data_IF_720369090702
#
_entry.id   IF_720369090702
#
_cell.length_a   1.000
_cell.length_b   1.000
_cell.length_c   1.000
_cell.angle_alpha   90.00
_cell.angle_beta   90.00
_cell.angle_gamma   90.00
#
_symmetry.space_group_name_H-M   'P 1'
#
loop_
_entity.id
_entity.type
_entity.pdbx_description
1 polymer ?
#
# COMPACT_ATOMS: atom_id res chain seq x y z
N UNK A 1 18.41 -24.28 5.11
CA UNK A 1 18.62 -23.12 5.64
C UNK A 1 19.60 -22.39 5.47
N UNK A 2 18.80 -20.62 5.33
CA UNK A 2 19.61 -19.83 5.40
C UNK A 2 19.37 -19.08 6.67
N UNK A 3 20.22 -19.33 7.76
CA UNK A 3 20.52 -18.38 8.88
C UNK A 3 22.26 -18.28 9.08
N UNK A 4 22.18 -16.91 9.11
CA UNK A 4 23.45 -16.00 9.15
C UNK A 4 24.09 -16.46 10.24
N UNK A 5 24.33 -18.08 11.22
CA UNK A 5 24.33 -18.54 11.91
C UNK A 5 23.64 -17.60 13.50
N UNK A 6 23.01 -16.78 13.43
CA UNK A 6 22.17 -16.08 13.70
C UNK A 6 21.37 -16.99 15.00
N UNK A 7 21.13 -16.62 16.01
CA UNK A 7 20.08 -17.38 17.65
C UNK A 7 19.06 -16.10 17.19
N UNK A 8 18.09 -16.41 16.44
CA UNK A 8 16.63 -16.12 16.88
C UNK A 8 15.88 -16.46 17.47
N UNK A 9 15.32 -15.24 18.59
CA UNK A 9 14.93 -15.72 19.89
C UNK A 9 12.80 -15.37 19.76
N UNK A 10 12.54 -14.63 18.78
CA UNK A 10 11.34 -13.57 18.22
C UNK A 10 11.55 -13.31 16.84
N UNK A 11 9.82 -13.13 16.43
CA UNK A 11 9.54 -12.63 15.20
C UNK A 11 8.93 -10.86 15.13
N UNK A 12 9.66 -9.83 14.27
CA UNK A 12 8.92 -8.61 14.42
C UNK A 12 8.85 -8.69 13.05
N UNK A 13 7.81 -8.26 13.18
CA UNK A 13 6.85 -7.89 11.58
C UNK A 13 6.46 -6.09 11.95
N UNK A 14 6.76 -5.98 10.61
CA UNK A 14 6.43 -4.49 10.08
C UNK A 14 4.90 -4.63 8.97
N UNK A 15 4.34 -3.50 8.83
CA UNK A 15 3.40 -3.89 8.08
C UNK A 15 3.08 -2.07 7.16
N UNK A 16 2.73 -2.12 5.53
CA UNK A 16 1.75 -1.00 5.20
C UNK A 16 2.95 0.44 5.84
N UNK A 17 4.35 0.06 5.65
CA UNK A 17 5.42 1.40 5.98
C UNK A 17 4.88 2.45 4.66
N UNK A 18 4.70 2.34 3.32
CA UNK A 18 4.00 3.39 2.74
C UNK A 18 5.26 4.32 2.64
N UNK A 19 6.44 3.80 2.46
CA UNK A 19 7.52 4.83 1.77
C UNK A 19 7.11 5.85 3.24
N UNK A 20 7.33 5.40 4.42
CA UNK A 20 7.08 6.64 5.94
C UNK A 20 8.19 6.89 6.51
N UNK A 21 9.18 8.02 5.56
CA UNK A 21 10.14 7.89 6.04
C UNK A 21 10.93 9.17 6.63
N UNK A 22 10.11 10.04 6.85
CA UNK A 22 9.98 11.49 7.60
C UNK A 22 10.64 11.27 8.90
N UNK A 23 10.29 10.24 9.62
CA UNK A 23 11.17 9.85 10.45
C UNK A 23 12.02 8.43 10.80
N UNK A 24 12.52 8.09 10.13
CA UNK A 24 13.11 6.93 9.48
C UNK A 24 14.14 6.44 11.00
N UNK A 25 15.10 7.52 11.15
CA UNK A 25 15.85 7.14 12.15
C UNK A 25 15.67 6.35 13.31
N UNK A 26 14.52 6.89 13.94
CA UNK A 26 14.50 5.92 14.66
C UNK A 26 13.94 4.44 14.34
N UNK A 27 13.17 4.16 13.74
CA UNK A 27 12.33 2.90 13.17
C UNK A 27 14.11 1.70 12.46
N UNK A 28 14.53 2.60 11.71
CA UNK A 28 16.09 1.67 11.17
C UNK A 28 16.94 1.51 12.27
N UNK A 29 17.11 2.34 13.06
CA UNK A 29 18.04 2.05 14.19
C UNK A 29 17.53 0.48 15.05
N UNK A 30 16.44 1.11 15.10
CA UNK A 30 15.82 -0.13 16.29
C UNK A 30 15.77 -1.61 15.36
N UNK A 31 14.99 -0.95 14.25
CA UNK A 31 15.20 -2.81 13.46
C UNK A 31 16.63 -2.97 13.25
N UNK A 32 17.47 -2.26 12.80
CA UNK A 32 18.83 -2.97 13.23
C UNK A 32 19.43 -3.99 14.38
N UNK A 33 19.01 -2.93 15.59
CA UNK A 33 19.19 -2.95 17.07
C UNK A 33 18.86 -4.72 17.16
N UNK A 34 17.70 -5.28 16.63
CA UNK A 34 16.69 -6.10 16.97
C UNK A 34 17.24 -7.03 15.82
N UNK A 35 17.87 -6.91 15.07
CA UNK A 35 18.18 -7.85 13.21
C UNK A 35 19.03 -8.76 14.17
N UNK A 36 19.82 -8.71 15.40
CA UNK A 36 21.08 -10.06 15.57
C UNK A 36 19.76 -10.98 16.24
N UNK A 37 19.37 -11.04 16.77
CA UNK A 37 18.26 -11.86 17.73
C UNK A 37 17.02 -11.86 17.02
N UNK A 38 16.49 -11.31 16.10
CA UNK A 38 15.20 -11.65 15.66
C UNK A 38 15.41 -11.89 14.51
N UNK A 39 13.65 -12.22 13.93
CA UNK A 39 13.37 -13.06 12.23
C UNK A 39 12.51 -11.37 12.26
N UNK A 40 13.13 -10.61 10.84
CA UNK A 40 12.04 -9.42 11.01
C UNK A 40 11.48 -10.05 9.22
N UNK A 41 10.56 -9.16 9.70
CA UNK A 41 9.66 -9.43 8.84
C UNK A 41 8.94 -8.04 8.43
N UNK A 42 8.10 -8.60 6.96
CA UNK A 42 6.62 -7.36 6.52
C UNK A 42 6.04 -8.06 5.60
N UNK A 43 4.40 -7.35 6.06
CA UNK A 43 3.49 -8.13 6.05
C UNK A 43 3.00 -7.39 4.70
N UNK A 44 3.69 -6.58 3.82
CA UNK A 44 3.26 -5.98 2.59
C UNK A 44 2.73 -4.25 2.99
N UNK A 45 3.01 -3.64 1.23
CA UNK A 45 3.00 -2.44 1.20
C UNK A 45 3.99 -1.70 2.12
N UNK A 46 4.98 -2.22 1.93
CA UNK A 46 6.42 -1.59 1.97
C UNK A 46 6.39 -0.20 0.97
N UNK A 47 6.40 -0.37 0.07
CA UNK A 47 6.44 0.82 -1.25
C UNK A 47 5.07 1.93 -1.29
N UNK A 48 5.46 2.77 -1.91
CA UNK A 48 4.37 3.48 -2.67
C UNK A 48 3.50 4.42 -1.19
N UNK A 49 2.52 5.25 -1.62
CA UNK A 49 2.46 6.47 -0.43
C UNK A 49 2.56 7.27 0.17
N UNK A 50 4.33 7.85 -0.07
CA UNK A 50 4.88 8.96 -0.06
C UNK A 50 5.25 9.50 -1.05
N UNK A 51 5.77 10.77 -1.04
CA UNK A 51 6.98 11.80 -1.96
C UNK A 51 8.37 10.74 -2.08
N UNK A 52 8.45 10.10 -1.01
CA UNK A 52 9.47 9.59 -1.09
C UNK A 52 9.79 8.22 -2.38
N UNK A 53 8.64 7.25 -2.49
CA UNK A 53 8.74 6.62 -3.64
C UNK A 53 9.12 7.20 -4.44
N UNK A 54 8.11 8.57 -4.77
CA UNK A 54 8.21 9.29 -5.89
C UNK A 54 9.01 9.63 -6.70
N UNK A 55 9.97 10.58 -5.77
CA UNK A 55 11.33 10.08 -6.15
C UNK A 55 12.43 9.65 -5.98
N UNK A 56 12.32 8.61 -5.38
CA UNK A 56 13.53 7.70 -5.07
C UNK A 56 13.31 6.40 -6.11
N UNK A 57 11.93 6.29 -6.25
CA UNK A 57 11.56 5.02 -7.20
C UNK A 57 11.82 4.03 -6.65
N UNK A 58 11.24 3.37 -5.27
CA UNK A 58 11.99 2.22 -4.60
C UNK A 58 13.13 1.86 -4.20
N UNK A 59 13.95 2.74 -4.24
CA UNK A 59 15.50 2.50 -4.29
C UNK A 59 16.00 2.56 -2.59
N UNK A 60 15.09 3.33 -2.12
CA UNK A 60 15.21 3.65 -0.39
C UNK A 60 14.23 2.66 0.20
N UNK A 61 13.19 2.39 0.08
CA UNK A 61 13.04 1.16 -0.02
C UNK A 61 13.28 -0.19 -0.07
N UNK A 62 13.86 -0.59 -1.07
CA UNK A 62 14.95 -2.03 -1.63
C UNK A 62 15.97 -2.11 -0.84
N UNK A 63 16.33 -0.66 -0.54
CA UNK A 63 17.75 -0.75 0.41
C UNK A 63 17.45 -1.04 1.97
N UNK A 64 16.47 -0.68 2.12
CA UNK A 64 16.07 -0.85 3.49
C UNK A 64 15.43 -3.07 3.64
N UNK A 65 15.08 -2.85 2.75
CA UNK A 65 14.33 -4.58 2.64
C UNK A 65 15.28 -5.19 2.81
N UNK A 66 16.39 -5.15 1.62
CA UNK A 66 17.38 -6.04 1.82
C UNK A 66 18.38 -5.99 2.82
N UNK A 67 18.49 -4.69 3.46
CA UNK A 67 19.80 -4.58 4.74
C UNK A 67 19.19 -5.44 6.11
N UNK A 68 17.48 -5.02 6.19
CA UNK A 68 17.47 -4.98 7.65
C UNK A 68 16.01 -6.01 7.66
N UNK A 69 15.64 -6.65 6.52
CA UNK A 69 14.72 -7.67 6.64
C UNK A 69 15.05 -9.07 5.73
N UNK A 70 14.01 -10.20 6.59
CA UNK A 70 15.05 -11.58 6.55
C UNK A 70 13.54 -12.39 5.54
N UNK A 71 12.02 -11.68 5.74
CA UNK A 71 10.88 -12.52 5.03
C UNK A 71 10.06 -11.45 4.46
N UNK A 72 9.82 -11.34 3.20
CA UNK A 72 8.45 -10.77 2.53
C UNK A 72 7.25 -10.70 2.25
N UNK A 73 6.14 -10.39 2.56
CA UNK A 73 4.82 -10.63 1.44
C UNK A 73 4.72 -9.75 0.71
N UNK A 74 4.69 -9.83 -0.19
CA UNK A 74 3.71 -9.03 -1.18
C UNK A 74 2.60 -8.29 -0.69
N UNK A 75 2.35 -6.99 -1.02
CA UNK A 75 0.85 -6.05 -0.73
C UNK A 75 0.83 -6.11 -2.26
N UNK A 76 -0.30 -4.66 -2.60
CA UNK A 76 -0.94 -4.12 -3.76
C UNK A 76 -0.05 -2.67 -4.08
N UNK A 77 0.87 -2.40 -3.13
CA UNK A 77 1.76 -1.02 -3.83
C UNK A 77 3.21 -2.26 -3.95
N UNK A 78 3.48 -1.70 -4.87
CA UNK A 78 5.00 -1.75 -5.07
C UNK A 78 4.74 -3.28 -5.56
N UNK A 79 4.08 -3.74 -5.92
CA UNK A 79 4.10 -5.46 -6.51
C UNK A 79 5.16 -5.54 -7.69
N UNK A 80 5.19 -4.81 -8.70
CA UNK A 80 6.54 -5.08 -9.31
C UNK A 80 7.98 -5.22 -8.36
N UNK A 81 8.36 -4.51 -8.08
CA UNK A 81 9.22 -4.58 -6.90
C UNK A 81 9.72 -5.96 -6.15
N UNK A 82 8.76 -7.04 -5.56
CA UNK A 82 8.79 -8.12 -5.39
C UNK A 82 9.18 -9.10 -6.47
N UNK A 83 8.98 -8.72 -7.88
CA UNK A 83 9.85 -10.02 -8.61
C UNK A 83 11.14 -9.06 -9.19
N UNK A 84 11.64 -8.27 -8.59
CA UNK A 84 13.40 -7.77 -8.61
C UNK A 84 14.14 -9.00 -8.03
N UNK A 85 15.01 -9.82 -8.61
CA UNK A 85 15.63 -11.03 -8.14
C UNK A 85 16.42 -11.03 -6.83
N UNK A 86 16.82 -9.68 -6.18
CA UNK A 86 17.19 -10.10 -5.00
C UNK A 86 16.35 -9.95 -3.76
N UNK A 87 14.88 -9.40 -4.17
CA UNK A 87 13.85 -9.13 -3.12
C UNK A 87 12.61 -10.27 -3.33
N UNK A 88 12.84 -10.60 -4.23
CA UNK A 88 12.02 -11.92 -5.24
C UNK A 88 12.37 -13.21 -4.26
N UNK A 89 13.58 -13.37 -4.17
CA UNK A 89 14.35 -14.67 -3.49
C UNK A 89 13.56 -14.51 -1.92
N UNK A 90 13.31 -12.87 -1.22
CA UNK A 90 13.19 -13.00 0.22
C UNK A 90 11.87 -13.08 -0.02
N UNK A 91 10.83 -12.78 -0.68
CA UNK A 91 9.54 -12.70 -0.88
C UNK A 91 9.10 -14.29 -0.72
N UNK A 92 7.88 -14.30 0.10
CA UNK A 92 6.81 -15.46 0.33
C UNK A 92 5.53 -15.35 -0.03
N UNK A 93 4.83 -15.59 -0.76
CA UNK A 93 3.34 -16.01 -0.95
C UNK A 93 2.97 -17.26 -1.90
N UNK A 94 1.79 -17.78 -0.69
CA UNK A 94 1.19 -19.11 -0.85
C UNK A 94 0.43 -19.25 -2.10
N UNK A 95 -0.45 -18.26 -2.44
CA UNK A 95 -1.27 -18.09 -3.17
C UNK A 95 -1.21 -17.17 -4.13
N UNK A 96 -0.42 -16.25 -4.48
CA UNK A 96 -0.13 -15.86 -6.35
C UNK A 96 0.06 -16.70 -7.37
N UNK A 97 -0.45 -16.81 -8.30
CA UNK A 97 0.22 -17.69 -9.29
C UNK A 97 0.17 -17.30 -10.81
N UNK A 98 0.83 -17.87 -11.31
CA UNK A 98 0.59 -17.62 -12.85
C UNK A 98 -0.15 -18.02 -13.32
N UNK A 99 -1.55 -16.86 -14.22
CA UNK A 99 -2.57 -17.48 -14.50
C UNK A 99 -2.83 -18.58 -15.52
N UNK A 100 -1.85 -18.38 -16.53
CA UNK A 100 -1.70 -19.31 -17.92
C UNK A 100 -1.19 -21.14 -17.11
N UNK A 101 -0.24 -20.98 -16.51
CA UNK A 101 0.34 -22.59 -15.49
C UNK A 101 0.21 -22.50 -14.74
N UNK A 102 -0.65 -22.19 -13.29
CA UNK A 102 -1.09 -22.25 -12.50
C UNK A 102 0.79 -22.34 -11.54
N UNK A 103 1.34 -22.42 -12.18
CA UNK A 103 2.78 -22.24 -11.22
C UNK A 103 2.94 -21.01 -10.10
N UNK A 104 3.45 -21.36 -9.13
CA UNK A 104 3.70 -20.29 -7.78
C UNK A 104 4.59 -19.30 -8.71
N UNK A 105 4.40 -17.70 -8.27
CA UNK A 105 5.00 -16.84 -8.51
C UNK A 105 6.17 -16.51 -7.43
N UNK A 106 5.95 -16.75 -6.12
CA UNK A 106 6.56 -16.91 -5.04
C UNK A 106 6.72 -18.00 -4.46
N UNK A 107 8.07 -17.87 -3.69
CA UNK A 107 8.37 -19.21 -2.34
C UNK A 107 6.92 -19.23 -1.67
N UNK A 108 6.33 -20.53 -1.58
CA UNK A 108 5.29 -20.73 -0.93
C UNK A 108 5.15 -20.87 0.46
N UNK A 109 6.91 -21.00 1.10
CA UNK A 109 7.26 -21.10 2.35
C UNK A 109 8.69 -20.74 2.94
N UNK A 110 9.05 -20.10 3.74
CA UNK A 110 10.28 -19.89 4.29
C UNK A 110 10.34 -21.28 5.88
N UNK A 111 11.14 -21.59 6.09
CA UNK A 111 11.36 -21.80 7.36
C UNK A 111 13.04 -21.68 8.03
N UNK A 112 12.46 -21.48 9.71
CA UNK A 112 13.62 -20.34 10.40
C UNK A 112 13.50 -21.43 11.92
N UNK A 113 14.40 -21.18 12.52
CA UNK A 113 14.94 -21.57 14.16
C UNK A 113 14.45 -20.86 14.76
N UNK A 114 13.66 -20.58 15.77
CA UNK A 114 13.42 -19.46 16.35
C UNK A 114 12.98 -20.24 18.14
N UNK A 115 14.74 -19.92 18.65
CA UNK A 115 14.11 -20.39 19.84
C UNK A 115 14.76 -22.03 19.55
N UNK A 116 14.93 -22.41 19.36
CA UNK A 116 14.97 -24.26 19.09
C UNK A 116 13.58 -24.97 18.29
N UNK A 117 12.88 -23.80 18.02
CA UNK A 117 11.54 -24.16 17.41
C UNK A 117 11.73 -24.50 16.00
N UNK A 118 11.32 -25.32 14.73
CA UNK A 118 11.48 -25.28 13.54
C UNK A 118 9.47 -24.26 12.94
N UNK A 119 9.81 -22.97 12.60
CA UNK A 119 8.79 -22.22 12.11
C UNK A 119 8.39 -21.97 10.72
N UNK A 120 7.56 -22.29 10.07
CA UNK A 120 7.37 -22.09 8.88
C UNK A 120 6.55 -20.87 9.03
N UNK A 121 6.98 -20.07 7.68
CA UNK A 121 6.92 -18.92 7.61
C UNK A 121 5.99 -18.74 5.98
N UNK A 122 4.47 -18.25 6.12
CA UNK A 122 4.02 -18.38 4.58
C UNK A 122 3.43 -17.30 4.44
N UNK A 123 3.09 -16.40 3.38
CA UNK A 123 2.19 -15.31 3.45
C UNK A 123 0.86 -15.87 2.55
N UNK A 124 -0.04 -15.01 2.50
CA UNK A 124 -1.36 -14.61 1.52
C UNK A 124 -1.13 -13.19 1.20
N UNK A 125 -2.15 -12.54 0.21
CA UNK A 125 -2.57 -11.63 0.23
C UNK A 125 -4.55 -11.93 -0.79
N UNK A 126 -5.20 -10.81 -0.20
CA UNK A 126 -6.39 -10.96 -0.09
C UNK A 126 -6.89 -11.11 -1.67
N UNK A 127 -8.08 -11.46 -2.12
CA UNK A 127 -8.60 -10.92 -3.28
C UNK A 127 -8.77 -8.98 -3.54
N UNK A 128 -9.03 -8.28 -2.39
CA UNK A 128 -9.75 -7.56 -2.48
C UNK A 128 -7.85 -6.61 -3.19
N UNK A 129 -7.27 -6.71 -2.24
CA UNK A 129 -5.79 -5.73 -2.28
C UNK A 129 -5.29 -6.21 -3.58
N UNK A 130 -5.20 -7.60 -4.14
CA UNK A 130 -4.61 -8.19 -5.23
C UNK A 130 -5.76 -7.47 -6.68
N UNK A 131 -7.01 -6.71 -6.33
CA UNK A 131 -7.52 -6.33 -7.28
C UNK A 131 -7.16 -4.67 -7.39
N UNK A 132 -6.92 -4.52 -6.41
CA UNK A 132 -6.58 -3.02 -6.16
C UNK A 132 -5.45 -2.55 -6.83
N UNK A 133 -4.59 -4.02 -7.09
CA UNK A 133 -3.01 -3.67 -8.08
C UNK A 133 -3.32 -2.79 -9.37
N UNK A 134 -2.54 -2.06 -10.26
CA UNK A 134 -2.81 -1.39 -11.42
C UNK A 134 -3.36 -3.20 -12.23
N UNK A 135 -4.39 -3.09 -13.43
CA UNK A 135 -4.25 -4.21 -14.17
C UNK A 135 -3.17 -4.52 -14.71
N UNK A 136 -2.25 -3.37 -15.43
CA UNK A 136 -0.81 -4.05 -16.37
C UNK A 136 -0.21 -4.22 -15.44
N UNK A 137 0.10 -4.56 -13.96
CA UNK A 137 1.43 -4.37 -13.04
C UNK A 137 0.62 -6.06 -12.38
N UNK A 138 -0.02 -6.74 -12.96
CA UNK A 138 -1.02 -8.22 -12.49
C UNK A 138 -1.44 -8.66 -13.80
N UNK A 139 -0.89 -8.17 -14.76
CA UNK A 139 -1.30 -8.96 -16.29
C UNK A 139 -0.63 -9.91 -16.24
N UNK A 140 -1.39 -11.36 -16.21
CA UNK A 140 -1.07 -12.83 -16.45
C UNK A 140 -0.92 -13.77 -14.67
N UNK A 141 -0.76 -12.37 -13.92
CA UNK A 141 -1.12 -13.26 -12.19
C UNK A 141 -2.60 -13.37 -12.22
N UNK A 142 -3.48 -14.03 -11.38
CA UNK A 142 -3.82 -14.63 -10.40
C UNK A 142 -3.41 -14.99 -8.89
N UNK A 143 -4.87 -14.61 -8.23
CA UNK A 143 -4.35 -15.06 -6.93
C UNK A 143 -5.73 -16.21 -6.29
N UNK A 144 -5.14 -17.27 -5.86
CA UNK A 144 -6.17 -18.56 -5.42
C UNK A 144 -6.87 -17.96 -3.98
N UNK A 145 -7.89 -18.90 -3.58
CA UNK A 145 -8.64 -18.62 -2.63
C UNK A 145 -7.32 -19.53 -1.33
N UNK A 146 -7.05 -17.74 -0.64
CA UNK A 146 -6.29 -17.67 0.96
C UNK A 146 -6.56 -19.25 1.53
N UNK A 147 -7.09 -19.54 1.96
CA UNK A 147 -7.45 -20.64 3.01
C UNK A 147 -7.18 -22.26 2.17
N UNK A 148 -7.57 -22.25 0.45
CA UNK A 148 -7.36 -23.24 0.02
C UNK A 148 -5.74 -23.35 0.15
N UNK A 149 -5.12 -22.22 -0.35
CA UNK A 149 -3.80 -22.42 -0.68
C UNK A 149 -2.08 -22.75 0.56
N UNK A 150 -3.34 -22.09 2.03
CA UNK A 150 -2.64 -22.36 2.99
C UNK A 150 -3.09 -24.10 3.51
N UNK A 151 -3.69 -24.93 3.14
CA UNK A 151 -3.98 -26.03 2.84
C UNK A 151 -3.44 -27.09 2.41
N UNK A 152 -3.08 -26.36 1.22
CA UNK A 152 -1.84 -27.08 0.25
C UNK A 152 -0.48 -26.90 1.03
N UNK A 153 0.12 -25.79 1.50
CA UNK A 153 1.24 -25.84 2.17
C UNK A 153 1.33 -26.51 3.25
N UNK A 154 0.09 -26.65 4.15
CA UNK A 154 0.77 -27.85 5.09
C UNK A 154 0.64 -29.00 4.91
N UNK A 155 -0.14 -29.27 4.07
CA UNK A 155 -0.35 -31.10 3.57
C UNK A 155 1.10 -30.78 2.65
N UNK A 156 1.92 -30.41 2.13
CA UNK A 156 2.96 -30.68 2.10
C UNK A 156 4.19 -30.81 3.12
N UNK A 157 4.13 -29.99 4.18
CA UNK A 157 4.96 -29.35 4.58
C UNK A 157 5.04 -29.50 6.17
N UNK A 158 3.53 -30.36 7.04
CA UNK A 158 3.23 -30.63 7.92
C UNK A 158 4.31 -31.19 8.94
N UNK A 159 5.36 -32.05 8.42
CA UNK A 159 6.50 -33.09 9.08
C UNK A 159 7.58 -32.03 9.34
N UNK A 160 8.07 -30.80 9.00
CA UNK A 160 9.31 -30.28 8.07
C UNK A 160 9.29 -29.01 9.41
N UNK A 161 7.80 -28.79 10.25
CA UNK A 161 8.00 -27.22 11.42
C UNK A 161 7.42 -28.10 12.12
N UNK A 162 7.47 -27.31 13.19
CA UNK A 162 7.00 -27.68 14.51
C UNK A 162 5.36 -26.62 15.02
N UNK A 163 5.45 -25.22 13.91
CA UNK A 163 4.62 -23.74 14.34
C UNK A 163 4.81 -23.37 13.08
N UNK A 164 3.62 -22.81 12.77
CA UNK A 164 3.06 -22.03 11.69
C UNK A 164 2.58 -20.63 12.05
N UNK A 165 3.27 -19.21 11.29
CA UNK A 165 3.48 -17.81 11.01
C UNK A 165 2.62 -17.21 9.57
N UNK A 166 1.46 -16.74 9.98
CA UNK A 166 1.09 -16.08 8.30
C UNK A 166 1.55 -14.56 8.32
N UNK A 167 2.13 -14.42 7.01
CA UNK A 167 2.41 -13.29 6.95
C UNK A 167 1.24 -12.54 5.97
N UNK A 168 0.02 -11.98 6.18
CA UNK A 168 -0.90 -11.68 5.26
C UNK A 168 -1.51 -10.53 5.12
N UNK A 169 -1.72 -10.19 4.07
CA UNK A 169 -1.96 -8.56 3.37
C UNK A 169 -3.24 -9.04 2.77
N UNK A 170 -4.35 -9.44 3.76
CA UNK A 170 -6.07 -9.58 3.07
C UNK A 170 -7.08 -9.02 4.14
N UNK A 171 -6.02 -8.00 5.42
CA UNK A 171 -6.71 -7.63 6.20
C UNK A 171 -7.58 -7.91 8.05
N UNK A 172 -7.68 -7.41 8.83
CA UNK A 172 -7.41 -7.87 10.14
C UNK A 172 -9.13 -8.89 10.48
N UNK A 173 -9.65 -8.31 9.95
CA UNK A 173 -11.25 -9.10 10.00
C UNK A 173 -11.35 -10.07 9.03
N UNK A 174 -10.68 -10.64 7.97
CA UNK A 174 -10.53 -11.40 6.80
C UNK A 174 -9.40 -12.09 7.65
N UNK A 175 -8.32 -11.32 8.42
CA UNK A 175 -7.05 -12.53 8.97
C UNK A 175 -7.46 -13.37 10.26
N UNK A 176 -8.86 -12.74 11.05
CA UNK A 176 -9.73 -13.60 11.76
C UNK A 176 -10.05 -14.76 11.44
N UNK A 177 -10.86 -14.53 10.02
CA UNK A 177 -11.89 -15.56 9.37
C UNK A 177 -10.72 -16.95 8.60
N UNK A 178 -10.25 -16.68 8.36
CA UNK A 178 -8.78 -17.12 8.36
C UNK A 178 -7.75 -17.81 9.36
N UNK A 179 -7.64 -17.27 10.29
CA UNK A 179 -7.75 -18.36 11.15
C UNK A 179 -7.95 -18.61 11.94
N UNK A 180 -9.39 -18.79 12.01
CA UNK A 180 -10.86 -19.65 12.73
C UNK A 180 -10.82 -21.06 11.17
N UNK A 181 -10.28 -20.77 10.20
CA UNK A 181 -10.63 -21.73 9.46
C UNK A 181 -9.18 -22.60 9.16
N UNK A 182 -8.22 -21.91 9.85
CA UNK A 182 -6.67 -22.63 9.45
C UNK A 182 -6.43 -23.11 11.24
N UNK A 183 -6.85 -23.82 11.85
CA UNK A 183 -6.46 -23.70 13.42
C UNK A 183 -4.87 -24.27 13.43
N UNK A 184 -4.75 -24.54 12.64
CA UNK A 184 -2.62 -24.54 12.42
C UNK A 184 -1.54 -23.73 12.65
N UNK A 185 -2.50 -22.81 12.48
CA UNK A 185 -1.76 -21.39 12.60
C UNK A 185 -1.09 -21.06 13.72
N UNK A 186 -0.01 -20.53 14.30
CA UNK A 186 -0.40 -19.78 16.10
C UNK A 186 -0.20 -18.16 15.69
N UNK A 187 0.50 -17.18 14.71
CA UNK A 187 0.57 -16.53 14.86
C UNK A 187 0.10 -16.14 13.18
N UNK A 188 -0.92 -14.61 13.09
CA UNK A 188 -1.17 -14.00 11.67
C UNK A 188 -0.33 -12.87 11.61
N UNK A 189 0.10 -12.09 11.26
CA UNK A 189 0.47 -11.14 11.22
C UNK A 189 -0.28 -10.35 10.41
N UNK A 190 -1.33 -9.33 10.66
CA UNK A 190 -2.03 -8.86 9.60
C UNK A 190 -1.47 -7.38 8.69
N UNK A 191 -1.47 -7.30 7.62
CA UNK A 191 -1.86 -6.02 7.00
C UNK A 191 -2.91 -5.74 6.30
N UNK A 192 -2.77 -4.35 4.94
CA UNK A 192 -3.55 -4.15 4.19
C UNK A 192 -4.70 -3.37 4.51
N UNK A 193 -5.54 -3.71 6.16
CA UNK A 193 -6.57 -2.74 6.83
C UNK A 193 -5.92 -1.66 7.48
N UNK A 194 -6.26 -0.64 6.86
CA UNK A 194 -5.78 0.88 7.74
C UNK A 194 -6.61 1.11 8.98
N UNK A 195 -7.27 -0.55 9.49
CA UNK A 195 -7.81 -0.75 10.70
C UNK A 195 -7.00 0.22 12.26
N UNK A 196 -7.59 0.61 12.78
CA UNK A 196 -6.89 1.12 14.15
C UNK A 196 -6.83 -0.44 15.32
N UNK A 197 -7.26 -1.45 15.37
CA UNK A 197 -7.04 -3.22 15.23
C UNK A 197 -6.16 -3.52 15.35
N UNK A 198 -5.16 -3.37 16.63
CA UNK A 198 -3.68 -4.05 16.40
C UNK A 198 -3.62 -5.29 16.86
N UNK A 199 -4.49 -5.85 18.09
CA UNK A 199 -4.60 -7.05 18.36
C UNK A 199 -3.55 -6.85 19.64
N UNK A 200 -3.30 -8.44 20.28
CA UNK A 200 -3.39 -9.71 19.77
C UNK A 200 -5.08 -10.26 19.79
N UNK A 201 -6.03 -10.18 18.98
CA UNK A 201 -6.61 -11.11 19.14
C UNK A 201 -6.87 -12.62 18.66
N UNK A 202 -7.31 -13.31 20.12
CA UNK A 202 -6.71 -15.17 19.85
C UNK A 202 -8.28 -15.29 19.25
N UNK A 203 -8.47 -16.43 18.26
CA UNK A 203 -8.80 -16.82 17.80
C UNK A 203 -8.90 -18.69 17.96
N UNK A 204 -9.41 -18.78 18.55
CA UNK A 204 -9.43 -20.23 19.45
C UNK A 204 -7.58 -20.51 19.38
N UNK A 205 -6.76 -21.08 19.00
CA UNK A 205 -5.52 -21.49 19.77
C UNK A 205 -4.63 -20.05 18.77
N UNK A 206 -5.15 -19.89 18.00
CA UNK A 206 -4.27 -18.40 17.01
C UNK A 206 -4.34 -17.25 17.35
N UNK A 207 -2.93 -16.06 17.11
CA UNK A 207 -2.87 -15.11 17.60
C UNK A 207 -2.94 -14.20 16.34
N UNK A 208 -4.05 -13.28 16.12
CA UNK A 208 -3.96 -12.38 15.42
C UNK A 208 -3.37 -11.20 15.86
N UNK A 209 -2.19 -10.56 15.12
CA UNK A 209 -1.52 -9.23 15.57
C UNK A 209 -0.92 -8.85 14.43
N UNK A 210 -1.09 -6.76 14.68
CA UNK A 210 -0.64 -6.15 13.25
C UNK A 210 -0.03 -5.09 13.92
N UNK A 211 1.20 -4.83 13.24
CA UNK A 211 1.82 -3.62 13.65
C UNK A 211 1.23 -2.14 13.38
N UNK A 212 1.84 -1.05 13.94
CA UNK A 212 1.42 -0.39 13.53
C UNK A 212 2.02 0.33 12.22
N UNK A 213 0.97 1.16 11.38
CA UNK A 213 1.48 1.31 9.75
C UNK A 213 2.71 2.47 9.89
N UNK A 214 3.24 2.96 8.67
CA UNK A 214 3.57 4.74 8.14
C UNK A 214 5.19 4.62 8.98
N UNK A 215 5.67 3.07 9.65
CA UNK A 215 6.65 3.43 10.12
C UNK A 215 6.85 3.59 11.63
N UNK A 216 5.36 3.84 12.22
CA UNK A 216 5.05 4.11 13.21
C UNK A 216 5.53 2.97 14.39
N UNK A 217 5.18 1.78 13.82
CA UNK A 217 5.71 0.56 15.01
C UNK A 217 5.66 -0.58 14.55
N UNK A 218 5.74 -1.66 15.27
CA UNK A 218 5.61 -3.31 14.91
C UNK A 218 5.02 -3.91 15.87
N UNK A 219 4.51 -5.14 14.83
CA UNK A 219 4.07 -6.47 16.11
C UNK A 219 4.96 -7.59 16.41
N UNK A 220 5.35 -8.19 17.51
CA UNK A 220 6.25 -9.00 17.96
C UNK A 220 5.58 -10.39 18.69
N UNK A 221 5.93 -11.50 18.08
CA UNK A 221 5.79 -12.69 18.49
C UNK A 221 7.25 -13.37 19.08
N UNK A 222 6.93 -14.03 20.41
CA UNK A 222 7.87 -14.80 21.07
C UNK A 222 7.13 -16.09 21.50
N UNK A 223 8.39 -17.59 21.53
CA UNK A 223 8.07 -18.60 22.27
C UNK A 223 7.48 -18.65 23.32
N UNK A 224 6.41 -18.97 23.79
CA UNK A 224 6.56 -19.30 25.12
C UNK A 224 5.67 -20.15 25.88
N UNK A 225 6.24 -21.05 26.24
CA UNK A 225 6.28 -22.79 26.40
C UNK A 225 5.75 -23.01 25.48
N UNK A 226 4.99 -23.90 24.78
CA UNK A 226 4.39 -24.31 23.80
C UNK A 226 3.91 -23.68 22.99
N UNK A 227 2.82 -22.57 23.51
CA UNK A 227 2.95 -21.82 22.84
C UNK A 227 3.23 -20.43 22.16
N UNK A 228 2.80 -19.49 21.92
CA UNK A 228 3.00 -17.85 21.53
C UNK A 228 2.55 -17.03 22.11
N UNK A 229 3.43 -15.70 22.92
CA UNK A 229 2.97 -14.55 22.79
C UNK A 229 2.90 -13.69 21.59
N UNK A 230 2.62 -12.44 21.90
CA UNK A 230 2.48 -11.56 20.40
C UNK A 230 1.74 -10.01 21.50
N UNK A 231 2.18 -9.33 20.88
CA UNK A 231 2.20 -7.82 21.00
C UNK A 231 2.20 -6.84 19.71
N UNK A 232 1.66 -5.88 20.37
CA UNK A 232 1.77 -4.16 19.40
C UNK A 232 2.98 -3.31 20.07
N UNK A 233 3.63 -2.76 19.70
CA UNK A 233 4.21 -1.66 20.13
C UNK A 233 5.00 -0.31 19.04
N UNK A 234 5.17 0.82 19.43
CA UNK A 234 5.79 1.82 18.77
C UNK A 234 7.13 1.87 18.60
N UNK A 235 7.79 2.04 17.87
CA UNK A 235 9.19 2.54 17.56
C UNK A 235 9.24 3.54 18.47
N UNK A 236 10.43 4.19 18.97
CA UNK A 236 10.84 4.92 19.95
C UNK A 236 10.12 6.54 19.33
N UNK A 237 10.12 7.27 19.72
CA UNK A 237 9.60 8.59 19.17
C UNK A 237 10.77 9.64 18.82
N UNK A 238 12.12 9.11 20.08
CA UNK A 238 12.61 9.81 20.07
C UNK A 238 14.13 9.46 19.30
N UNK A 239 14.69 10.73 18.79
CA UNK A 239 15.91 10.66 17.47
C UNK A 239 17.00 9.33 18.78
N UNK A 240 17.52 8.22 17.99
CA UNK A 240 18.50 7.83 18.61
C UNK A 240 19.70 8.80 18.52
N UNK A 241 20.25 8.11 19.58
CA UNK A 241 21.88 8.99 20.44
C UNK A 241 23.05 8.21 19.69
N UNK A 242 22.68 7.05 18.66
CA UNK A 242 23.62 6.70 17.61
C UNK A 242 22.80 5.96 17.11
N UNK A 243 23.77 5.98 15.56
CA UNK A 243 22.97 5.85 14.48
C UNK A 243 24.07 4.80 14.04
N UNK A 244 24.30 3.54 13.54
CA UNK A 244 24.61 2.73 12.58
C UNK A 244 25.39 3.16 11.81
N UNK A 245 26.38 3.10 11.24
CA UNK A 245 27.61 3.09 10.14
C UNK A 245 27.10 3.09 9.21
N UNK A 246 26.47 1.53 9.29
CA UNK A 246 25.83 0.92 7.97
C UNK A 246 24.61 1.44 7.29
N UNK A 247 23.91 2.45 8.38
CA UNK A 247 22.92 2.95 8.22
C UNK A 247 23.16 4.60 7.80
N UNK A 248 24.39 4.66 7.44
CA UNK A 248 24.66 6.44 7.20
C UNK A 248 24.40 6.83 5.85
N UNK A 249 25.17 5.73 5.08
CA UNK A 249 24.78 5.52 3.69
C UNK A 249 22.96 6.20 3.00
N UNK A 250 21.96 5.43 3.56
CA UNK A 250 20.69 5.16 3.79
C UNK A 250 20.25 6.58 4.36
N UNK A 251 20.79 6.76 5.19
CA UNK A 251 20.14 8.49 5.78
C UNK A 251 20.47 9.72 5.21
N UNK A 252 21.58 9.92 4.41
CA UNK A 252 21.98 10.51 3.95
C UNK A 252 20.41 11.01 2.72
N UNK A 253 20.74 9.42 1.98
CA UNK A 253 19.58 9.68 0.53
C UNK A 253 17.97 9.92 1.25
N UNK A 254 17.74 9.74 2.03
CA UNK A 254 16.51 9.31 2.45
C UNK A 254 16.13 11.68 3.23
N UNK A 255 17.26 11.93 3.59
CA UNK A 255 17.58 13.38 3.83
C UNK A 255 17.67 14.20 2.39
N UNK A 256 17.99 13.83 1.39
CA UNK A 256 18.38 14.46 0.32
C UNK A 256 17.02 14.51 -0.37
N UNK A 257 15.81 13.51 -0.27
CA UNK A 257 14.21 13.74 -0.56
C UNK A 257 14.03 14.32 -0.03
N UNK A 258 14.05 14.29 1.37
CA UNK A 258 13.20 14.73 2.58
C UNK A 258 13.32 16.81 1.93
N UNK A 259 14.51 17.37 1.36
CA UNK A 259 14.49 18.51 1.33
C UNK A 259 13.90 18.54 -0.21
N UNK A 260 13.99 17.90 -0.88
CA UNK A 260 13.47 17.93 -2.50
C UNK A 260 11.73 18.40 -1.78
N UNK A 261 11.05 17.53 -1.17
CA UNK A 261 9.78 17.50 -0.63
C UNK A 261 9.53 18.44 -0.01
N UNK A 262 10.58 19.52 1.19
CA UNK A 262 10.29 20.65 0.99
C UNK A 262 9.99 21.71 0.30
N UNK A 263 10.65 21.71 -0.72
CA UNK A 263 10.42 22.53 -1.85
C UNK A 263 8.97 23.75 -1.90
N UNK A 264 9.10 24.58 -1.78
CA UNK A 264 7.99 25.44 -2.07
C UNK A 264 7.39 25.42 -3.40
N UNK A 265 5.87 25.45 -3.75
CA UNK A 265 5.32 25.02 -4.96
C UNK A 265 4.63 26.49 -5.28
N UNK A 266 4.28 27.15 -4.37
CA UNK A 266 3.67 28.96 -3.78
C UNK A 266 2.27 28.28 -2.25
N UNK A 267 1.62 29.78 -2.52
CA UNK A 267 0.73 29.59 -1.66
C UNK A 267 -0.46 29.01 -1.71
N UNK A 268 -0.77 28.39 -0.78
CA UNK A 268 -2.64 27.44 -0.83
C UNK A 268 -4.14 28.91 -0.78
N UNK A 269 -4.55 28.23 -1.67
CA UNK A 269 -6.13 29.37 -1.71
C UNK A 269 -6.92 29.07 -0.10
N UNK A 270 -7.24 30.23 0.31
CA UNK A 270 -7.95 30.53 1.64
C UNK A 270 -9.13 29.17 1.60
N UNK A 271 -9.51 28.73 1.17
CA UNK A 271 -10.64 27.82 1.16
C UNK A 271 -10.13 26.42 1.44
N UNK A 272 -8.40 26.25 1.38
CA UNK A 272 -7.92 24.60 1.96
C UNK A 272 -7.42 24.80 2.51
N UNK A 273 -6.75 26.06 3.21
CA UNK A 273 -5.96 26.31 4.56
C UNK A 273 -6.19 25.82 5.80
N UNK A 274 -5.11 25.44 6.53
CA UNK A 274 -5.57 25.45 8.42
C UNK A 274 -6.64 24.25 8.55
N UNK A 275 -6.83 23.19 7.74
CA UNK A 275 -7.84 21.85 7.90
C UNK A 275 -6.67 20.87 6.62
N UNK A 276 -7.36 19.38 7.27
CA UNK A 276 -7.21 18.73 6.33
C UNK A 276 -8.21 18.68 5.01
N UNK A 277 -7.53 18.63 3.94
CA UNK A 277 -7.96 18.46 2.37
C UNK A 277 -9.53 17.84 2.67
N UNK A 278 -10.29 18.53 1.91
CA UNK A 278 -11.72 17.76 1.56
C UNK A 278 -11.31 17.47 0.56
N UNK A 279 -11.30 16.01 0.21
CA UNK A 279 -10.90 15.59 -1.06
C UNK A 279 -12.21 15.70 -2.05
N UNK A 280 -13.58 15.17 -1.56
CA UNK A 280 -14.49 15.25 -2.22
C UNK A 280 -14.73 16.65 -2.80
N UNK A 281 -14.54 17.66 -1.82
CA UNK A 281 -14.70 19.07 -2.46
C UNK A 281 -13.66 19.70 -3.19
N UNK A 282 -12.61 19.01 -3.15
CA UNK A 282 -11.17 19.26 -4.72
C UNK A 282 -11.67 18.74 -5.53
N UNK A 283 -12.22 17.48 -5.31
CA UNK A 283 -12.45 16.73 -7.10
C UNK A 283 -13.81 17.24 -7.50
N UNK A 284 -14.96 17.89 -7.06
CA UNK A 284 -15.71 18.63 -7.16
C UNK A 284 -15.42 20.15 -7.96
N UNK A 285 -14.64 20.70 -7.21
CA UNK A 285 -13.70 21.89 -8.41
C UNK A 285 -12.95 21.30 -9.33
N UNK A 286 -12.22 20.42 -9.16
CA UNK A 286 -11.05 19.91 -10.11
C UNK A 286 -12.21 19.36 -11.36
N UNK A 287 -13.11 18.13 -10.72
CA UNK A 287 -13.77 18.01 -12.29
C UNK A 287 -14.72 19.31 -13.25
N UNK A 288 -15.25 19.98 -12.31
CA UNK A 288 -15.81 20.99 -13.13
C UNK A 288 -14.63 21.90 -13.91
N UNK A 289 -13.79 22.32 -13.31
CA UNK A 289 -12.64 22.84 -14.04
C UNK A 289 -12.15 21.69 -15.70
N UNK A 290 -11.79 20.80 -15.03
CA UNK A 290 -11.64 19.77 -16.17
C UNK A 290 -12.27 19.63 -17.13
N UNK A 291 -13.29 19.47 -16.86
CA UNK A 291 -14.23 19.55 -17.73
C UNK A 291 -14.57 21.16 -18.79
N UNK A 292 -14.47 21.79 -18.14
CA UNK A 292 -14.87 23.53 -18.96
C UNK A 292 -13.02 23.70 -19.41
N UNK A 293 -11.83 22.92 -18.96
CA UNK A 293 -10.64 23.35 -19.56
C UNK A 293 -10.30 22.38 -20.74
N UNK A 294 -10.96 21.08 -20.71
CA UNK A 294 -10.34 20.29 -21.72
C UNK A 294 -11.63 19.88 -22.53
N UNK A 295 -13.06 20.74 -22.46
CA UNK A 295 -13.71 20.39 -23.74
C UNK A 295 -14.42 19.28 -23.30
N UNK A 296 -14.32 18.29 -22.51
CA UNK A 296 -14.55 16.86 -22.11
C UNK A 296 -16.22 17.26 -21.71
N UNK A 297 -17.37 15.97 -22.12
CA UNK A 297 -18.42 15.54 -22.25
C UNK A 297 -18.85 15.91 -20.28
N UNK A 298 -17.83 14.30 -20.06
CA UNK A 298 -18.11 14.58 -18.88
C UNK A 298 -16.59 14.27 -18.28
N UNK A 299 -16.84 14.16 -16.69
CA UNK A 299 -15.16 13.54 -16.02
C UNK A 299 -16.39 12.28 -14.97
N UNK A 300 -15.23 11.18 -15.01
CA UNK A 300 -15.30 11.16 -13.66
C UNK A 300 -14.18 10.33 -12.65
N UNK A 301 -13.67 10.63 -11.59
CA UNK A 301 -13.00 10.71 -11.07
C UNK A 301 -13.10 9.75 -9.49
N UNK A 302 -12.53 8.68 -8.67
CA UNK A 302 -12.36 8.29 -7.58
C UNK A 302 -12.09 8.80 -6.73
N UNK A 303 -12.61 9.35 -4.85
CA UNK A 303 -12.26 10.11 -3.78
C UNK A 303 -11.11 9.71 -3.19
N UNK A 304 -10.78 7.83 -3.78
CA UNK A 304 -9.22 7.40 -3.18
C UNK A 304 -8.16 7.78 -4.37
N UNK A 305 -8.25 8.30 -5.21
CA UNK A 305 -7.31 8.81 -6.11
C UNK A 305 -6.74 10.22 -5.26
N UNK A 306 -7.14 10.55 -4.48
CA UNK A 306 -6.50 11.30 -3.92
C UNK A 306 -6.25 11.41 -1.68
N UNK A 307 -5.70 11.38 -1.08
CA UNK A 307 -5.21 11.22 -0.07
C UNK A 307 -5.87 13.26 0.89
N UNK A 308 -6.37 12.75 2.06
CA UNK A 308 -6.58 13.72 2.58
C UNK A 308 -4.97 14.30 3.86
N UNK A 309 -4.46 15.33 3.20
CA UNK A 309 -3.29 15.83 4.04
C UNK A 309 -3.65 17.13 4.65
N UNK A 310 -2.86 17.29 6.08
CA UNK A 310 -3.31 18.46 6.80
C UNK A 310 -2.08 20.07 6.05
N UNK A 311 -3.22 20.80 5.74
CA UNK A 311 -2.51 22.12 5.08
C UNK A 311 -2.30 23.19 5.67
N UNK A 312 -1.45 23.85 5.53
CA UNK A 312 -0.96 25.29 6.10
C UNK A 312 -1.47 26.46 5.08
N UNK A 313 -0.20 27.54 5.21
CA UNK A 313 -0.36 28.68 4.13
C UNK A 313 0.54 27.98 2.99
N UNK A 314 1.20 27.47 2.60
CA UNK A 314 2.22 26.91 1.93
C UNK A 314 1.72 25.62 0.94
N UNK A 315 1.86 25.45 -0.39
CA UNK A 315 1.86 24.25 -0.75
C UNK A 315 3.44 23.85 -1.14
N UNK A 316 3.78 22.74 -0.45
CA UNK A 316 5.35 21.79 -1.12
C UNK A 316 5.04 21.02 -2.04
N UNK A 317 6.14 20.52 -2.43
CA UNK A 317 6.31 19.22 -3.15
C UNK A 317 5.88 18.02 -2.37
N UNK A 318 6.35 17.80 -1.06
CA UNK A 318 5.89 16.56 -0.46
C UNK A 318 4.41 16.77 0.11
N UNK A 319 3.68 17.78 0.22
CA UNK A 319 2.49 18.06 0.03
C UNK A 319 1.17 17.81 -1.20
N UNK A 320 1.89 18.08 -1.98
CA UNK A 320 1.22 17.61 -3.78
C UNK A 320 1.68 16.30 -4.22
N UNK A 321 2.66 15.84 -3.74
CA UNK A 321 2.69 14.31 -3.81
C UNK A 321 2.01 13.15 -3.06
N UNK A 322 1.79 13.89 -1.15
CA UNK A 322 1.02 13.43 -0.33
C UNK A 322 -0.49 13.37 -0.92
N UNK A 323 -0.59 14.54 -1.30
CA UNK A 323 -2.25 14.60 -1.82
C UNK A 323 -2.49 13.75 -3.21
N UNK A 324 -1.55 13.38 -3.28
CA UNK A 324 -2.02 12.54 -5.31
C UNK A 324 -0.41 11.80 -5.47
N UNK A 325 -0.67 10.64 -4.57
CA UNK A 325 0.69 9.50 -4.64
C UNK A 325 1.08 8.69 -5.44
N UNK A 326 0.13 8.45 -6.73
CA UNK A 326 -0.33 7.36 -7.23
C UNK A 326 0.71 8.09 -8.69
N UNK A 327 0.16 9.32 -8.85
CA UNK A 327 0.97 9.84 -10.37
C UNK A 327 0.34 9.64 -11.87
N UNK A 328 -1.05 9.49 -10.81
CA UNK A 328 -2.14 8.96 -12.23
C UNK A 328 -2.09 10.40 -13.30
N UNK A 329 -2.21 9.90 -14.63
CA UNK A 329 -2.59 10.43 -15.64
C UNK A 329 -3.68 10.90 -15.55
N UNK A 330 -4.32 11.70 -16.30
CA UNK A 330 -5.59 11.93 -17.14
C UNK A 330 -5.63 11.40 -18.46
N UNK A 331 -7.04 10.51 -18.77
CA UNK A 331 -7.15 10.10 -19.87
C UNK A 331 -8.37 10.48 -20.18
N UNK A 332 -8.42 10.19 -21.86
CA UNK A 332 -10.14 10.22 -22.06
C UNK A 332 -10.29 8.30 -22.74
N UNK A 333 -11.30 7.88 -22.14
CA UNK A 333 -11.81 6.33 -21.92
C UNK A 333 -13.02 6.30 -22.62
N UNK A 334 -13.34 5.10 -23.09
CA UNK A 334 -14.60 4.97 -23.52
C UNK A 334 -15.50 4.34 -22.45
N UNK A 335 -17.03 4.70 -22.27
CA UNK A 335 -17.61 4.16 -21.51
C UNK A 335 -18.41 3.10 -22.09
N UNK A 336 -18.02 1.75 -21.33
CA UNK A 336 -17.89 0.34 -21.84
C UNK A 336 -19.75 0.19 -22.71
N UNK A 337 -19.93 -0.24 -23.45
CA UNK A 337 -21.54 -0.86 -23.95
C UNK A 337 -22.20 -1.05 -23.03
N UNK A 338 -22.26 -2.12 -22.41
CA UNK A 338 -23.48 -2.76 -21.85
C UNK A 338 -23.36 -1.46 -20.62
N UNK A 339 -22.64 -0.40 -20.23
CA UNK A 339 -22.72 0.34 -18.86
C UNK A 339 -23.37 1.02 -19.46
N UNK A 340 -24.02 1.74 -20.83
CA UNK A 340 -24.55 2.88 -21.41
C UNK A 340 -25.94 2.38 -21.22
N UNK A 341 -26.89 1.60 -21.37
CA UNK A 341 -28.17 1.35 -20.69
C UNK A 341 -28.66 1.36 -19.69
N UNK A 342 -27.43 1.32 -18.24
CA UNK A 342 -28.00 1.11 -16.78
C UNK A 342 -26.78 1.83 -16.39
N UNK A 343 -26.44 3.74 -17.09
CA UNK A 343 -24.62 4.39 -15.85
C UNK A 343 -25.17 4.38 -14.87
N UNK A 344 -26.34 4.68 -13.82
CA UNK A 344 -26.30 4.74 -12.71
C UNK A 344 -26.43 3.01 -11.91
N UNK A 345 -26.71 2.28 -12.31
CA UNK A 345 -26.12 0.79 -11.86
C UNK A 345 -24.83 0.36 -12.02
N UNK A 346 -24.36 0.93 -13.41
CA UNK A 346 -22.86 0.99 -13.43
C UNK A 346 -21.86 1.81 -12.35
N UNK A 347 -21.98 3.37 -12.38
CA UNK A 347 -21.37 4.03 -11.47
C UNK A 347 -21.49 3.59 -10.32
N UNK A 348 -23.03 3.02 -9.74
CA UNK A 348 -23.18 2.20 -8.28
C UNK A 348 -21.81 0.66 -8.04
N UNK A 349 -21.61 0.23 -8.99
CA UNK A 349 -20.69 -0.98 -9.05
C UNK A 349 -19.44 -0.59 -9.16
N UNK A 350 -19.14 0.32 -9.69
CA UNK A 350 -17.58 0.93 -10.28
C UNK A 350 -17.41 1.51 -8.97
N UNK A 351 -18.06 1.97 -8.28
CA UNK A 351 -17.84 2.70 -6.82
C UNK A 351 -17.91 2.10 -5.38
N UNK A 352 -18.42 0.62 -5.58
CA UNK A 352 -18.07 -0.54 -4.40
C UNK A 352 -16.60 -1.03 -4.95
N UNK A 353 -16.33 -1.39 -6.20
CA UNK A 353 -14.70 -1.24 -6.88
C UNK A 353 -13.47 -0.30 -6.28
N UNK A 354 -13.75 0.92 -6.42
CA UNK A 354 -13.14 2.24 -6.71
C UNK A 354 -13.19 3.08 -5.37
N UNK A 355 -13.74 2.87 -4.71
CA UNK A 355 -14.56 3.67 -3.39
C UNK A 355 -15.63 5.12 -4.03
N UNK A 356 -15.60 6.24 -3.63
CA UNK A 356 -17.06 7.05 -4.14
C UNK A 356 -16.25 7.82 -4.92
N UNK A 357 -17.43 8.36 -5.66
CA UNK A 357 -17.40 8.46 -7.17
C UNK A 357 -17.46 10.31 -7.27
N UNK A 358 -17.08 11.11 -7.87
CA UNK A 358 -17.01 12.47 -8.37
C UNK A 358 -17.52 12.55 -9.78
N UNK A 359 -18.55 12.49 -10.15
CA UNK A 359 -18.61 13.39 -11.65
C UNK A 359 -19.30 14.60 -11.81
N UNK A 360 -19.01 15.03 -13.36
CA UNK A 360 -19.13 16.67 -13.66
C UNK A 360 -19.48 16.42 -15.18
N UNK A 361 -21.17 16.28 -15.70
CA UNK A 361 -22.04 16.88 -14.87
C UNK A 361 -22.76 15.77 -13.80
N UNK A 362 -23.15 15.72 -12.58
CA UNK A 362 -23.80 15.09 -11.80
C UNK A 362 -25.16 15.30 -12.13
N UNK A 363 -26.17 13.97 -12.12
CA UNK A 363 -25.60 13.04 -13.14
C UNK A 363 -25.21 13.24 -14.52
N UNK A 364 -24.49 12.18 -14.31
CA UNK A 364 -23.62 11.90 -16.03
C UNK A 364 -24.77 12.09 -16.80
N UNK A 365 -24.90 12.80 -18.36
CA UNK A 365 -25.73 12.35 -19.54
C UNK A 365 -26.20 11.04 -20.18
N UNK A 366 -27.04 10.60 -20.10
CA UNK A 366 -27.84 9.28 -21.10
C UNK A 366 -26.82 8.70 -22.20
N UNK A 367 -26.33 10.27 -22.87
CA UNK A 367 -25.64 9.69 -23.82
C UNK A 367 -24.07 9.78 -24.09
N UNK A 368 -24.12 9.76 -22.93
CA UNK A 368 -22.16 9.82 -22.68
C UNK A 368 -21.71 8.79 -23.20
N UNK A 369 -20.67 9.18 -24.30
CA UNK A 369 -19.91 7.93 -24.96
C UNK A 369 -17.99 7.72 -24.56
N UNK A 370 -17.83 8.67 -23.86
CA UNK A 370 -16.28 9.18 -23.31
C UNK A 370 -16.18 10.03 -22.02
N UNK A 371 -15.51 9.41 -21.46
CA UNK A 371 -14.86 10.56 -20.15
C UNK A 371 -13.86 10.88 -19.95
N UNK A 372 -13.42 11.92 -19.62
CA UNK A 372 -12.21 11.83 -18.82
C UNK A 372 -12.28 11.71 -17.42
N UNK A 373 -10.61 11.50 -17.39
CA UNK A 373 -10.84 9.87 -16.12
C UNK A 373 -9.08 9.92 -15.40
N UNK A 374 -8.68 9.58 -14.38
CA UNK A 374 -7.39 8.72 -14.25
C UNK A 374 -7.24 7.83 -15.25
N UNK A 375 -5.92 7.19 -15.54
CA UNK A 375 -5.24 6.11 -16.26
C UNK A 375 -5.76 5.22 -15.23
N UNK A 376 -5.96 5.18 -13.86
CA UNK A 376 -6.14 3.76 -13.39
C UNK A 376 -7.39 3.49 -13.42
N UNK A 377 -8.68 4.24 -13.42
CA UNK A 377 -9.87 3.98 -13.81
C UNK A 377 -10.28 3.55 -14.99
N UNK A 378 -9.18 4.43 -15.84
CA UNK A 378 -9.26 4.18 -17.34
C UNK A 378 -9.04 2.83 -18.03
N UNK A 379 -7.97 2.32 -17.46
CA UNK A 379 -7.16 1.25 -18.06
C UNK A 379 -8.08 0.08 -16.95
N UNK A 380 -8.06 0.13 -15.89
CA UNK A 380 -8.64 -1.43 -15.42
C UNK A 380 -9.73 -1.37 -15.59
N UNK A 381 -10.90 -0.39 -15.73
CA UNK A 381 -12.84 -0.64 -15.32
C UNK A 381 -13.07 -0.16 -16.64
N UNK A 382 -12.82 0.70 -17.27
CA UNK A 382 -13.59 1.16 -18.84
C UNK A 382 -13.25 0.47 -19.93
N UNK A 383 -11.66 0.13 -20.00
CA UNK A 383 -11.82 -0.39 -21.18
C UNK A 383 -10.13 -0.35 -21.75
N UNK A 384 -10.15 -1.43 -23.08
CA UNK A 384 -8.74 -0.47 -23.24
C UNK A 384 -8.19 0.38 -24.31
N UNK A 385 -9.13 1.37 -24.41
CA UNK A 385 -9.26 2.45 -25.08
C UNK A 385 -9.11 3.55 -24.91
N UNK A 386 -8.01 3.87 -24.33
CA UNK A 386 -7.71 5.12 -23.64
C UNK A 386 -6.41 6.01 -24.38
N UNK A 387 -6.71 7.46 -23.90
CA UNK A 387 -5.90 8.20 -24.76
C UNK A 387 -5.85 9.16 -24.04
N UNK A 388 -4.04 9.31 -23.58
CA UNK A 388 -3.63 10.57 -22.96
C UNK A 388 -4.24 12.10 -22.89
N UNK A 389 -4.37 12.71 -22.09
CA UNK A 389 -4.86 13.64 -21.94
C UNK A 389 -3.85 14.82 -22.08
N UNK A 390 -2.80 14.24 -22.21
CA UNK A 390 -1.79 15.18 -21.99
C UNK A 390 -1.33 16.15 -20.70
N UNK A 391 -2.14 15.97 -19.59
CA UNK A 391 -2.22 16.69 -17.79
C UNK A 391 -2.03 15.29 -16.81
N UNK A 392 -1.47 15.48 -15.95
CA UNK A 392 -1.20 15.00 -14.78
C UNK A 392 -2.36 15.33 -13.79
N UNK A 393 -2.86 14.46 -13.04
CA UNK A 393 -3.67 15.03 -11.69
C UNK A 393 -2.78 15.47 -10.87
N UNK A 394 -1.56 15.84 -10.67
CA UNK A 394 -0.96 16.15 -9.45
C UNK A 394 -0.89 17.67 -10.07
N UNK A 395 -0.73 17.93 -11.10
CA UNK A 395 -0.27 19.38 -11.85
C UNK A 395 -1.61 20.17 -12.07
N UNK A 396 -3.10 19.19 -12.22
CA UNK A 396 -4.30 20.13 -11.97
C UNK A 396 -4.90 20.12 -10.93
N UNK A 397 -4.25 19.17 -9.76
CA UNK A 397 -4.64 19.72 -8.13
C UNK A 397 -3.68 20.89 -7.76
N UNK A 398 -2.41 20.92 -8.20
CA UNK A 398 -1.65 22.12 -8.22
C UNK A 398 -2.37 23.58 -8.48
N UNK A 399 -2.93 23.55 -9.37
CA UNK A 399 -3.28 24.20 -10.28
C UNK A 399 -4.82 24.79 -9.17
N UNK A 400 -5.55 23.88 -8.77
CA UNK A 400 -6.74 24.00 -8.18
C UNK A 400 -6.11 24.91 -6.78
N UNK A 401 -5.54 24.21 -6.35
CA UNK A 401 -4.58 24.45 -4.86
C UNK A 401 -3.97 25.94 -4.92
N UNK A 402 -3.48 26.42 -5.93
CA UNK A 402 -2.50 27.41 -5.95
C UNK A 402 -2.82 28.84 -6.38
N UNK A 403 -4.53 28.63 -7.50
CA UNK A 403 -3.99 29.90 -8.21
C UNK A 403 -5.61 30.75 -7.66
N UNK A 404 -5.11 31.53 -7.45
CA UNK A 404 -6.05 32.85 -7.01
C UNK A 404 -7.45 32.88 -8.07
N UNK A 405 -8.47 32.90 -7.12
CA UNK A 405 -10.01 33.33 -7.59
C UNK A 405 -9.46 34.82 -8.59
N UNK A 406 -8.80 34.42 -10.11
CA UNK A 406 -9.73 35.73 -10.61
C UNK A 406 -10.94 36.20 -10.59
N UNK A 407 -11.12 37.43 -9.95
CA UNK A 407 -12.07 37.92 -10.02
C UNK A 407 -12.99 37.76 -11.10
N UNK A 408 -14.34 37.35 -11.06
CA UNK A 408 -15.43 37.18 -11.99
C UNK A 408 -15.40 39.08 -12.25
N UNK A 409 -15.40 39.24 -13.83
CA UNK A 409 -15.80 40.39 -14.13
C UNK A 409 -16.17 41.70 -13.77
N UNK A 410 -15.30 42.87 -13.40
CA UNK A 410 -15.43 43.90 -13.03
C UNK A 410 -14.83 44.78 -14.10
N UNK A 411 -16.16 44.95 -14.94
CA UNK A 411 -15.65 46.19 -15.87
C UNK A 411 -15.92 47.78 -15.75
N UNK A 412 -14.86 48.28 -15.74
CA UNK A 412 -15.26 49.81 -15.51
C UNK A 412 -14.78 50.04 -16.97
#
# INVERSE_FOLDING_TARGET
MTSDGRVLRQIVATTDVHSAFDNAAPFLTHLHALRPTSLIVDCGDFFEGSGYYRLGRGTIEREILLGLYDVLAPGNHGRTHHFEPDLHRRTVCANAIDANTGDALFRRLHIADIDGRRVGVTAVIGQQAFHSIPAAQRAGHCVTDPLQALREVILAHHHDVDSWVLLSHSGFDEDRKLAAACPFLDVVFAGHCHSDQYGPVRVDGTLVVKGRELAEGYAIATPVGAGWGAGTTSFPDQLPSFVPAELAGLRSRIEDVRQQLAAVLGPIRLAYRHQPLDRRNLLLDLAARLRKALGADAVILNETALRAVPLGDTLTQGHLLSIEPFANQLVHAHVPEPARSDLPGWLSQLSTQTGPLVTAPDPLPDAVTTVLTTDYLGDTYLGDRTHEAGLRLDQAVQHVLTTTDTAEGGRQ
#
